data_IF_369184584173
#
_entry.id   IF_369184584173
#
_cell.length_a   1.000
_cell.length_b   1.000
_cell.length_c   1.000
_cell.angle_alpha   90.00
_cell.angle_beta   90.00
_cell.angle_gamma   90.00
#
_symmetry.space_group_name_H-M   'P 1'
#
loop_
_entity.id
_entity.type
_entity.pdbx_description
1 polymer ?
#
# COMPACT_ATOMS: atom_id res chain seq x y z
N UNK A 1 -12.59 -33.60 -22.52
CA UNK A 1 -11.86 -32.89 -23.21
C UNK A 1 -10.65 -32.58 -22.04
N UNK A 2 -9.39 -33.03 -22.42
CA UNK A 2 -8.22 -33.07 -21.14
C UNK A 2 -7.08 -32.01 -21.45
N UNK A 3 -7.95 -30.74 -21.71
CA UNK A 3 -7.00 -29.41 -22.24
C UNK A 3 -7.03 -28.60 -21.08
N UNK A 4 -7.63 -28.94 -20.23
CA UNK A 4 -8.07 -27.79 -18.95
C UNK A 4 -7.72 -27.84 -17.65
N UNK A 5 -7.34 -29.24 -16.76
CA UNK A 5 -6.88 -29.04 -15.67
C UNK A 5 -5.26 -28.81 -15.05
N UNK A 6 -4.29 -28.97 -16.40
CA UNK A 6 -3.03 -28.64 -16.23
C UNK A 6 -2.80 -27.20 -16.48
N UNK A 7 -3.30 -26.69 -17.06
CA UNK A 7 -3.69 -25.07 -17.22
C UNK A 7 -3.96 -24.28 -16.15
N UNK A 8 -4.75 -24.94 -15.89
CA UNK A 8 -5.83 -23.74 -14.78
C UNK A 8 -5.08 -24.33 -13.63
N UNK A 9 -4.16 -25.31 -13.18
CA UNK A 9 -3.14 -25.62 -11.85
C UNK A 9 -2.10 -24.96 -12.08
N UNK A 10 -1.62 -24.41 -13.30
CA UNK A 10 -0.40 -23.38 -13.97
C UNK A 10 -0.41 -22.23 -13.54
N UNK A 11 -1.94 -22.27 -14.19
CA UNK A 11 -2.08 -20.21 -13.83
C UNK A 11 -2.40 -20.27 -12.27
N UNK A 12 -3.01 -21.14 -11.79
CA UNK A 12 -3.12 -20.75 -10.01
C UNK A 12 -1.28 -21.25 -9.40
N UNK A 13 -0.49 -21.78 -9.74
CA UNK A 13 0.85 -21.68 -9.40
C UNK A 13 1.46 -20.42 -9.50
N UNK A 14 1.16 -19.85 -10.68
CA UNK A 14 1.73 -18.63 -11.09
C UNK A 14 0.89 -17.45 -10.37
N UNK A 15 0.23 -17.26 -9.75
CA UNK A 15 -0.86 -16.60 -9.20
C UNK A 15 -0.33 -16.56 -7.93
N UNK A 16 -0.33 -17.80 -7.09
CA UNK A 16 -0.03 -18.01 -5.95
C UNK A 16 1.80 -17.55 -5.35
N UNK A 17 2.42 -17.89 -6.92
CA UNK A 17 4.02 -16.58 -7.02
C UNK A 17 3.65 -15.45 -6.97
N UNK A 18 2.74 -14.69 -8.20
CA UNK A 18 2.67 -13.28 -7.87
C UNK A 18 2.56 -12.70 -6.30
N UNK A 19 1.30 -13.62 -5.90
CA UNK A 19 0.83 -13.38 -4.74
C UNK A 19 2.39 -13.40 -3.73
N UNK A 20 2.96 -13.88 -3.82
CA UNK A 20 4.12 -13.98 -2.67
C UNK A 20 4.95 -13.02 -2.80
N UNK A 21 4.77 -12.42 -4.04
CA UNK A 21 5.94 -11.51 -4.63
C UNK A 21 5.16 -9.97 -4.03
N UNK A 22 4.05 -10.11 -4.35
CA UNK A 22 3.41 -8.84 -3.85
C UNK A 22 3.54 -8.46 -2.17
N UNK A 23 3.31 -9.99 -1.62
CA UNK A 23 3.10 -9.76 -0.17
C UNK A 23 4.77 -8.83 0.38
N UNK A 24 5.91 -9.61 -0.22
CA UNK A 24 7.15 -9.23 0.29
C UNK A 24 7.10 -7.82 0.05
N UNK A 25 6.92 -7.31 -1.24
CA UNK A 25 6.92 -5.65 -1.99
C UNK A 25 5.94 -5.16 -0.98
N UNK A 26 4.74 -5.62 -0.50
CA UNK A 26 4.19 -5.22 0.51
C UNK A 26 4.78 -4.42 2.00
N UNK A 27 5.34 -5.40 2.46
CA UNK A 27 6.53 -5.23 3.12
C UNK A 27 7.09 -3.97 3.24
N UNK A 28 7.95 -3.99 2.20
CA UNK A 28 8.63 -2.66 2.14
C UNK A 28 8.02 -1.64 1.94
N UNK A 29 6.62 -1.52 1.36
CA UNK A 29 5.87 -0.03 1.13
C UNK A 29 5.17 0.07 2.38
N UNK A 30 4.79 -0.57 3.29
CA UNK A 30 4.34 -0.57 4.55
C UNK A 30 5.96 0.20 5.27
N UNK A 31 6.56 -0.44 5.20
CA UNK A 31 8.00 0.42 6.31
C UNK A 31 8.41 2.00 4.98
N UNK A 32 8.55 1.56 4.39
CA UNK A 32 8.13 3.55 3.50
C UNK A 32 7.15 4.23 4.16
N UNK A 33 5.38 3.90 4.15
CA UNK A 33 5.05 4.72 4.24
C UNK A 33 5.09 5.28 5.78
N UNK A 34 5.46 4.32 6.75
CA UNK A 34 6.10 4.13 8.28
C UNK A 34 6.93 5.00 8.33
N UNK A 35 7.91 5.29 7.44
CA UNK A 35 8.77 6.26 7.80
C UNK A 35 8.38 7.71 7.15
N UNK A 36 7.92 7.64 5.89
CA UNK A 36 7.68 9.06 5.39
C UNK A 36 7.05 9.86 6.54
N UNK A 37 5.41 8.97 7.44
CA UNK A 37 4.77 9.49 8.37
C UNK A 37 5.48 9.79 9.63
N UNK A 38 6.70 8.87 10.26
CA UNK A 38 7.28 9.39 11.03
C UNK A 38 8.47 10.46 10.59
N UNK A 39 8.82 10.97 9.26
CA UNK A 39 9.37 11.82 9.29
C UNK A 39 9.09 13.10 9.16
N UNK A 40 7.26 13.26 8.66
CA UNK A 40 6.49 14.08 8.54
C UNK A 40 5.99 14.63 9.90
N UNK A 41 5.87 14.04 10.76
CA UNK A 41 5.26 14.31 12.10
C UNK A 41 6.38 14.94 12.82
N UNK A 42 7.30 14.60 12.80
CA UNK A 42 8.87 15.42 13.13
C UNK A 42 9.47 16.32 12.95
N UNK A 43 9.09 16.73 11.63
CA UNK A 43 9.14 17.91 11.01
C UNK A 43 8.02 18.69 11.12
N UNK A 44 6.81 18.35 10.99
CA UNK A 44 6.08 19.27 11.56
C UNK A 44 6.19 19.87 12.80
N UNK A 45 6.25 19.22 13.60
CA UNK A 45 6.10 19.57 15.70
C UNK A 45 7.44 20.42 15.55
N UNK A 46 8.67 20.35 14.63
CA UNK A 46 9.87 20.97 14.56
C UNK A 46 9.13 22.62 14.07
N UNK A 47 8.43 22.59 12.85
CA UNK A 47 8.05 23.62 12.06
C UNK A 47 7.02 24.39 12.65
N UNK A 48 6.17 23.84 13.59
CA UNK A 48 4.83 24.13 14.44
C UNK A 48 5.86 25.19 15.68
N UNK A 49 7.32 24.57 16.18
CA UNK A 49 7.68 25.07 17.14
C UNK A 49 8.18 26.43 16.69
N UNK A 50 9.07 26.55 15.77
CA UNK A 50 9.93 27.22 14.97
C UNK A 50 8.65 28.82 14.85
N UNK A 51 7.42 28.44 14.05
CA UNK A 51 6.80 29.33 13.86
C UNK A 51 6.31 29.78 14.59
N UNK A 52 6.31 29.54 16.34
CA UNK A 52 5.57 29.93 17.46
C UNK A 52 6.42 30.68 17.91
N UNK A 53 7.95 30.83 18.07
CA UNK A 53 8.98 30.98 18.54
C UNK A 53 8.88 32.68 17.36
N UNK A 54 9.02 32.63 16.57
CA UNK A 54 8.54 33.48 15.33
C UNK A 54 7.45 34.65 15.67
N UNK A 55 6.53 33.81 17.01
CA UNK A 55 4.97 34.84 16.87
C UNK A 55 4.36 34.88 15.93
N UNK A 56 4.36 33.69 14.96
CA UNK A 56 2.71 33.77 14.32
C UNK A 56 2.00 33.35 14.88
N UNK A 57 0.41 33.57 14.58
CA UNK A 57 -0.64 33.48 15.28
C UNK A 57 -1.14 32.21 15.63
N UNK A 58 -1.71 31.68 16.66
CA UNK A 58 -1.65 30.23 16.84
C UNK A 58 -3.08 29.94 16.17
N UNK A 59 -3.80 30.73 15.66
CA UNK A 59 -4.93 30.38 14.77
C UNK A 59 -4.19 30.16 13.30
N UNK A 60 -3.56 30.58 12.95
CA UNK A 60 -2.90 29.63 11.48
C UNK A 60 -1.42 29.32 12.00
N UNK A 61 -0.99 29.28 13.09
CA UNK A 61 0.70 28.67 12.65
C UNK A 61 0.78 27.16 12.35
N UNK A 62 -0.64 26.05 12.08
CA UNK A 62 -0.74 24.86 11.79
C UNK A 62 -0.49 24.66 10.57
N UNK A 63 -1.27 25.77 9.77
CA UNK A 63 -1.68 26.09 8.10
C UNK A 63 -0.41 26.32 7.70
N UNK A 64 0.23 27.21 8.05
CA UNK A 64 1.64 27.80 7.67
C UNK A 64 2.93 26.35 7.82
N UNK A 65 3.10 26.30 8.95
CA UNK A 65 3.42 24.38 8.97
C UNK A 65 3.43 23.68 8.08
N UNK A 66 2.04 23.40 7.95
CA UNK A 66 1.77 22.36 6.83
C UNK A 66 1.75 22.93 5.40
N UNK A 67 2.37 24.50 5.35
CA UNK A 67 2.47 24.87 4.11
C UNK A 67 4.46 24.21 3.36
N UNK A 68 4.86 24.84 4.92
CA UNK A 68 6.52 24.88 4.61
C UNK A 68 6.61 23.42 4.31
N UNK A 69 5.91 22.88 5.12
CA UNK A 69 6.53 21.34 4.64
C UNK A 69 5.80 20.69 3.80
N UNK A 70 5.00 21.02 2.92
CA UNK A 70 4.26 20.06 2.16
C UNK A 70 4.52 18.93 1.16
N UNK A 71 6.01 19.08 0.66
CA UNK A 71 6.67 18.24 0.19
C UNK A 71 6.62 16.55 1.08
N UNK A 72 6.79 17.11 2.56
CA UNK A 72 6.70 16.13 3.03
C UNK A 72 5.64 15.38 3.16
N UNK A 73 4.25 15.86 3.46
CA UNK A 73 3.03 15.43 3.76
C UNK A 73 2.65 14.78 2.15
N UNK A 74 3.31 15.38 0.93
CA UNK A 74 2.76 14.76 -0.08
C UNK A 74 3.52 12.98 -0.01
N UNK A 75 4.85 13.39 0.24
CA UNK A 75 5.55 12.34 0.29
C UNK A 75 4.98 11.13 1.14
N UNK A 76 4.65 11.38 2.34
CA UNK A 76 3.79 10.88 2.79
C UNK A 76 2.51 10.03 2.39
N UNK A 77 1.66 11.04 1.92
CA UNK A 77 0.48 10.19 1.30
C UNK A 77 0.31 9.55 0.13
N UNK A 78 1.70 9.94 -0.75
CA UNK A 78 2.13 9.20 -2.40
C UNK A 78 2.44 7.83 -1.70
N UNK A 79 3.09 7.34 0.02
CA UNK A 79 4.00 6.11 0.20
C UNK A 79 2.36 5.63 0.97
N UNK A 80 1.57 6.19 1.06
CA UNK A 80 0.13 5.15 1.68
C UNK A 80 -0.81 5.22 0.78
N UNK A 81 -1.01 5.65 -0.26
CA UNK A 81 -1.58 5.55 -1.02
C UNK A 81 -0.89 4.16 -2.39
N UNK A 82 0.28 4.52 -2.20
CA UNK A 82 1.19 3.28 -3.07
C UNK A 82 0.70 1.47 -2.16
N UNK A 83 0.87 1.95 -0.90
CA UNK A 83 0.58 0.20 -0.29
C UNK A 83 -0.86 0.75 -0.01
N UNK A 84 -1.82 1.08 -0.26
CA UNK A 84 -3.19 0.40 -0.05
C UNK A 84 -3.74 0.11 -1.59
N UNK A 85 -3.00 0.98 -2.45
CA UNK A 85 -3.10 0.03 -4.00
C UNK A 85 -2.27 -0.86 -4.04
N UNK A 86 -1.81 -1.70 -3.52
CA UNK A 86 -1.03 -2.77 -3.45
C UNK A 86 -1.54 -3.71 -2.30
N UNK A 87 -1.89 -3.56 -1.83
CA UNK A 87 -2.77 -4.68 -0.62
C UNK A 87 -4.48 -4.60 -1.35
N UNK A 88 -4.93 -4.00 -1.82
CA UNK A 88 -6.14 -3.74 -2.76
C UNK A 88 -5.72 -5.11 -4.07
N UNK A 89 -4.67 -4.73 -5.01
CA UNK A 89 -4.47 -5.59 -6.02
C UNK A 89 -3.83 -6.79 -5.42
N UNK A 90 -3.27 -7.20 -4.25
CA UNK A 90 -3.25 -8.48 -3.85
C UNK A 90 -4.41 -9.62 -3.38
N UNK A 91 -5.39 -8.18 -2.52
CA UNK A 91 -6.28 -9.16 -2.18
C UNK A 91 -7.55 -9.09 -3.69
N UNK A 92 -7.49 -8.63 -4.74
CA UNK A 92 -7.82 -9.11 -6.04
C UNK A 92 -7.15 -10.40 -6.68
N UNK A 93 -6.25 -10.14 -6.20
CA UNK A 93 -5.15 -11.73 -6.76
C UNK A 93 -5.34 -12.84 -5.68
N UNK A 94 -6.30 -12.70 -4.63
CA UNK A 94 -6.40 -13.87 -3.92
C UNK A 94 -7.66 -13.95 -4.66
N UNK A 95 -8.54 -13.68 -4.55
CA UNK A 95 -9.89 -13.58 -5.48
C UNK A 95 -9.91 -14.46 -6.55
N UNK A 96 -9.09 -13.53 -7.33
CA UNK A 96 -8.56 -14.58 -8.93
C UNK A 96 -8.27 -15.88 -8.21
N UNK A 97 -7.32 -16.44 -7.93
CA UNK A 97 -6.87 -17.66 -7.23
C UNK A 97 -7.92 -18.69 -7.14
N UNK A 98 -8.46 -17.95 -5.32
CA UNK A 98 -10.23 -18.63 -5.17
C UNK A 98 -11.26 -18.87 -6.51
N UNK A 99 -11.38 -18.20 -7.18
CA UNK A 99 -12.25 -18.37 -8.26
C UNK A 99 -11.57 -19.53 -8.81
N UNK A 100 -10.15 -19.56 -9.46
CA UNK A 100 -9.94 -20.57 -10.13
C UNK A 100 -10.06 -21.76 -9.27
N UNK A 101 -9.43 -21.88 -7.56
CA UNK A 101 -9.72 -23.32 -7.20
C UNK A 101 -10.86 -23.77 -7.21
N UNK A 102 -11.95 -22.95 -7.32
CA UNK A 102 -13.40 -22.91 -7.59
C UNK A 102 -13.24 -24.28 -9.22
N UNK A 103 -13.15 -23.36 -9.76
CA UNK A 103 -12.95 -23.91 -11.38
C UNK A 103 -12.48 -25.24 -11.60
N UNK A 104 -11.59 -25.34 -10.98
CA UNK A 104 -10.90 -26.59 -10.52
C UNK A 104 -11.45 -27.70 -9.82
N UNK A 105 -11.90 -27.78 -8.87
CA UNK A 105 -12.64 -28.63 -8.39
C UNK A 105 -14.03 -29.11 -8.91
N UNK A 106 -14.95 -28.62 -9.55
CA UNK A 106 -15.86 -28.71 -10.38
C UNK A 106 -15.77 -29.93 -11.27
N UNK A 107 -14.36 -29.46 -12.35
CA UNK A 107 -13.56 -30.19 -12.90
C UNK A 107 -13.69 -31.50 -12.92
N UNK A 108 -12.99 -31.76 -11.56
CA UNK A 108 -12.52 -33.17 -10.70
C UNK A 108 -14.06 -33.74 -10.59
N UNK A 109 -14.97 -33.32 -10.51
CA UNK A 109 -16.37 -33.43 -10.13
C UNK A 109 -17.41 -34.62 -11.56
N UNK A 110 -16.60 -33.79 -12.45
CA UNK A 110 -16.96 -34.42 -13.41
C UNK A 110 -16.80 -35.23 -14.48
#
# INVERSE_FOLDING_TARGET
MALDTVEIAQEIYTAAKRLQKSGDKLFTLAKEYAQAEQKYRQALGMEIMKLRDEKVPVSIVGDVARANIAELKFNRDLAEYRYKAGRDKSQALQAEISALQTLYKRQEDI
#
